data_IF_073580773178
#
_entry.id   IF_073580773178
#
_cell.length_a   1.000
_cell.length_b   1.000
_cell.length_c   1.000
_cell.angle_alpha   90.00
_cell.angle_beta   90.00
_cell.angle_gamma   90.00
#
_symmetry.space_group_name_H-M   'P 1'
#
loop_
_entity.id
_entity.type
_entity.pdbx_description
1 polymer ?
#
# COMPACT_ATOMS: atom_id res chain seq x y z
N UNK A 1 -6.09 8.55 15.27
CA UNK A 1 -4.29 8.33 15.13
C UNK A 1 -3.84 9.26 14.66
N UNK A 2 -2.56 9.72 15.52
CA UNK A 2 -1.62 10.76 14.71
C UNK A 2 -1.16 10.64 13.93
N UNK A 3 -0.17 10.72 13.00
CA UNK A 3 1.01 10.58 11.91
C UNK A 3 1.43 9.96 12.67
N UNK A 4 2.59 10.38 13.47
CA UNK A 4 3.65 9.63 14.00
C UNK A 4 3.63 7.93 14.18
N UNK A 5 1.63 7.41 14.78
CA UNK A 5 1.43 6.27 15.20
C UNK A 5 1.42 5.50 13.65
N UNK A 6 0.74 6.28 12.83
CA UNK A 6 0.41 5.82 11.43
C UNK A 6 2.07 5.31 10.76
N UNK A 7 2.72 5.96 10.71
CA UNK A 7 4.06 5.99 10.13
C UNK A 7 4.51 4.79 11.29
N UNK A 8 4.57 4.33 12.33
CA UNK A 8 5.08 3.48 13.09
C UNK A 8 4.56 2.15 12.77
N UNK A 9 3.08 2.23 12.41
CA UNK A 9 2.28 0.97 11.98
C UNK A 9 2.61 0.26 10.88
N UNK A 10 2.93 1.47 10.12
CA UNK A 10 3.16 1.15 8.59
C UNK A 10 4.70 0.12 8.31
N UNK A 11 5.62 1.04 8.98
CA UNK A 11 6.91 0.43 9.27
C UNK A 11 6.98 -0.93 9.75
N UNK A 12 6.08 -1.45 11.17
CA UNK A 12 6.32 -2.61 11.51
C UNK A 12 5.16 -3.45 10.02
N UNK A 13 4.13 -3.14 9.74
CA UNK A 13 3.35 -4.08 8.95
C UNK A 13 4.96 -4.22 7.49
N UNK A 14 5.22 -3.29 7.13
CA UNK A 14 6.31 -2.90 6.26
C UNK A 14 7.37 -4.78 6.50
N UNK A 15 7.85 -4.53 7.99
CA UNK A 15 8.84 -5.11 7.89
C UNK A 15 8.52 -6.87 7.96
N UNK A 16 7.13 -7.30 7.98
CA UNK A 16 6.47 -8.41 7.93
C UNK A 16 6.29 -8.89 6.58
N UNK A 17 6.21 -7.46 5.91
CA UNK A 17 5.59 -7.80 4.41
C UNK A 17 6.75 -8.34 3.11
N UNK A 18 6.26 -9.17 2.45
CA UNK A 18 7.15 -9.99 1.56
C UNK A 18 6.92 -9.37 0.17
N UNK A 19 5.58 -9.28 0.03
CA UNK A 19 5.40 -9.18 -1.33
C UNK A 19 5.78 -7.99 -1.79
N UNK A 20 5.82 -7.58 -3.05
CA UNK A 20 6.38 -6.60 -3.63
C UNK A 20 5.60 -5.21 -3.71
N UNK A 21 4.11 -5.74 -4.36
CA UNK A 21 3.15 -4.58 -4.67
C UNK A 21 2.59 -4.41 -3.20
N UNK A 22 2.83 -5.15 -2.41
CA UNK A 22 1.95 -5.18 -0.83
C UNK A 22 2.78 -3.81 -0.20
N UNK A 23 4.52 -3.99 -0.44
CA UNK A 23 5.36 -3.38 0.23
C UNK A 23 5.55 -2.23 -0.69
N UNK A 24 5.25 -1.96 -2.06
CA UNK A 24 5.35 -0.77 -2.75
C UNK A 24 4.18 0.18 -2.14
N UNK A 25 3.04 -0.22 -1.43
CA UNK A 25 1.51 0.59 -1.35
C UNK A 25 1.95 1.18 0.13
N UNK A 26 2.59 0.65 0.86
CA UNK A 26 3.17 0.27 2.26
C UNK A 26 4.26 1.43 2.05
N UNK A 27 5.48 1.99 1.46
CA UNK A 27 6.16 3.00 0.80
C UNK A 27 5.27 4.08 0.53
N UNK A 28 4.71 3.80 -0.69
CA UNK A 28 3.75 5.29 -1.10
C UNK A 28 2.90 5.94 0.01
N UNK A 29 2.25 5.31 1.31
CA UNK A 29 1.61 5.86 2.52
C UNK A 29 2.99 6.36 3.12
N UNK A 30 3.79 5.49 3.76
CA UNK A 30 4.77 6.41 4.27
C UNK A 30 5.20 7.29 3.67
N UNK A 31 5.65 7.38 2.36
CA UNK A 31 6.59 8.77 1.92
C UNK A 31 5.24 9.74 1.89
N UNK A 32 4.35 9.76 1.47
CA UNK A 32 3.30 10.66 1.15
C UNK A 32 2.94 11.35 2.63
N UNK A 33 2.84 10.44 3.81
CA UNK A 33 3.07 11.02 5.19
C UNK A 33 3.98 11.62 5.68
N UNK A 34 5.23 11.46 5.23
CA UNK A 34 6.78 11.86 6.30
C UNK A 34 6.71 13.25 4.70
N UNK A 35 6.55 13.44 4.11
CA UNK A 35 6.28 15.09 3.06
C UNK A 35 4.91 15.88 4.26
N UNK A 36 4.41 15.79 4.67
CA UNK A 36 3.62 16.56 6.14
C UNK A 36 3.91 16.68 6.99
N UNK A 37 4.92 17.68 7.45
CA UNK A 37 5.00 18.69 8.75
C UNK A 37 3.83 18.22 9.53
N UNK A 38 2.49 18.55 8.62
CA UNK A 38 1.03 19.11 9.57
C UNK A 38 0.40 18.35 8.53
N UNK A 39 -0.89 16.96 8.97
CA UNK A 39 -1.84 16.53 8.03
C UNK A 39 -2.65 16.61 8.87
N UNK A 40 -3.99 16.88 7.87
CA UNK A 40 -5.32 17.22 8.22
C UNK A 40 -6.06 15.65 8.21
N UNK A 41 -7.07 15.38 9.18
CA UNK A 41 -7.80 13.87 9.23
C UNK A 41 -8.20 13.72 7.29
N UNK A 42 -8.70 14.93 6.54
CA UNK A 42 -9.78 14.91 5.45
C UNK A 42 -8.08 14.16 4.24
N UNK A 43 -7.07 14.60 4.52
CA UNK A 43 -5.62 14.29 3.76
C UNK A 43 -5.14 12.60 4.36
N UNK A 44 -5.21 12.23 5.47
CA UNK A 44 -5.10 10.98 5.84
C UNK A 44 -6.14 10.00 5.01
N UNK A 45 -8.05 10.19 5.44
CA UNK A 45 -8.61 9.59 4.45
C UNK A 45 -8.36 9.37 3.12
N UNK A 46 -8.06 10.56 2.14
CA UNK A 46 -7.78 10.65 0.73
C UNK A 46 -6.85 9.44 0.88
N UNK A 47 -5.34 9.56 1.13
CA UNK A 47 -4.50 9.04 1.15
C UNK A 47 -4.74 7.39 1.46
N UNK A 48 -5.33 6.94 2.42
CA UNK A 48 -5.76 6.15 2.33
C UNK A 48 -6.97 5.72 1.27
N UNK A 49 -7.74 5.67 0.86
CA UNK A 49 -8.64 5.86 -0.24
C UNK A 49 -7.94 5.30 -1.39
N UNK A 50 -6.80 6.31 -2.06
CA UNK A 50 -6.35 6.08 -3.19
C UNK A 50 -5.27 4.84 -2.64
N UNK A 51 -4.51 4.42 -1.71
CA UNK A 51 -4.09 3.47 -1.13
C UNK A 51 -4.88 1.81 -1.69
N UNK A 52 -6.09 2.26 -0.88
CA UNK A 52 -7.04 1.45 -1.28
C UNK A 52 -7.49 0.71 -2.18
N UNK A 53 -7.30 2.03 -3.26
CA UNK A 53 -7.53 1.99 -4.68
C UNK A 53 -6.52 1.41 -5.57
N UNK A 54 -5.02 1.69 -5.35
CA UNK A 54 -3.88 0.91 -5.41
C UNK A 54 -4.01 -0.69 -5.33
N UNK A 55 -4.36 -0.76 -4.42
CA UNK A 55 -4.02 -2.21 -4.07
C UNK A 55 -5.10 -3.22 -4.91
N UNK A 56 -6.44 -2.68 -5.21
CA UNK A 56 -7.49 -3.05 -5.95
C UNK A 56 -6.67 -3.41 -6.90
N UNK A 57 -6.38 -2.19 -7.97
CA UNK A 57 -5.65 -2.40 -9.30
C UNK A 57 -4.55 -3.72 -9.20
N UNK A 58 -3.82 -3.63 -7.91
CA UNK A 58 -2.23 -4.85 -8.00
C UNK A 58 -2.94 -5.92 -7.97
N UNK A 59 -4.34 -6.35 -7.09
CA UNK A 59 -4.60 -7.28 -6.85
C UNK A 59 -5.83 -8.12 -8.41
N UNK A 60 -6.44 -7.26 -8.82
CA UNK A 60 -6.59 -7.62 -10.17
C UNK A 60 -5.61 -7.91 -11.23
N UNK A 61 -4.38 -7.25 -11.13
CA UNK A 61 -3.31 -7.78 -12.24
C UNK A 61 -2.82 -8.50 -11.84
N UNK A 62 -2.31 -9.18 -10.52
CA UNK A 62 -1.82 -10.41 -9.83
C UNK A 62 -2.54 -11.53 -10.13
N UNK A 63 -3.95 -11.17 -10.19
CA UNK A 63 -4.53 -12.04 -10.48
C UNK A 63 -4.92 -12.64 -11.98
N UNK A 64 -4.39 -11.80 -12.85
CA UNK A 64 -4.32 -11.69 -14.24
C UNK A 64 -3.10 -12.46 -14.70
N UNK A 65 -2.03 -12.15 -14.09
CA UNK A 65 -0.64 -12.67 -14.40
C UNK A 65 -0.87 -14.04 -13.60
N UNK A 66 -0.92 -14.91 -12.37
CA UNK A 66 -1.57 -15.72 -12.14
C UNK A 66 -2.21 -16.88 -12.73
N UNK A 67 -2.88 -16.16 -13.65
CA UNK A 67 -3.81 -17.10 -14.81
C UNK A 67 -3.14 -17.33 -15.86
N UNK A 68 -2.46 -16.35 -16.51
CA UNK A 68 -1.58 -16.27 -17.63
C UNK A 68 -0.30 -17.69 -17.46
N UNK A 69 0.07 -17.61 -16.04
CA UNK A 69 1.02 -18.41 -16.06
C UNK A 69 0.77 -20.03 -15.56
N UNK A 70 -0.09 -20.34 -15.08
CA UNK A 70 -1.04 -21.23 -15.10
C UNK A 70 -1.61 -21.92 -16.36
N UNK A 71 -1.69 -21.05 -17.21
CA UNK A 71 -2.21 -21.67 -18.59
C UNK A 71 -1.23 -22.08 -19.17
N UNK A 72 0.08 -21.23 -19.08
CA UNK A 72 1.55 -21.56 -19.63
C UNK A 72 2.31 -22.72 -19.42
N UNK A 73 1.85 -23.17 -17.80
CA UNK A 73 2.27 -24.35 -17.23
C UNK A 73 1.64 -25.83 -17.23
N UNK A 74 0.85 -25.59 -18.16
CA UNK A 74 -0.06 -26.52 -18.63
C UNK A 74 0.49 -27.07 -19.99
#
# INVERSE_FOLDING_TARGET
MNRDEILKELRILRSNTRGLAARAVLNYLMTELEEYDSISEEDIHRLFSNALLLIRIEEEDISRVKELIMRLAE
#
